data_IF_334649745892
#
_entry.id   IF_334649745892
#
_cell.length_a   1.000
_cell.length_b   1.000
_cell.length_c   1.000
_cell.angle_alpha   90.00
_cell.angle_beta   90.00
_cell.angle_gamma   90.00
#
_symmetry.space_group_name_H-M   'P 1'
#
loop_
_entity.id
_entity.type
_entity.pdbx_description
1 polymer ?
#
# COMPACT_ATOMS: atom_id res chain seq x y z
N UNK A 1 -7.49 -2.36 35.22
CA UNK A 1 -7.64 -2.78 34.33
C UNK A 1 -6.55 -2.45 33.00
N UNK A 2 -5.64 -3.30 32.90
CA UNK A 2 -4.33 -3.06 31.38
C UNK A 2 -5.12 -3.02 30.16
N UNK A 3 -5.54 -1.52 30.16
CA UNK A 3 -5.95 -1.08 28.18
C UNK A 3 -5.23 -2.31 27.32
N UNK A 4 -5.97 -2.63 26.49
CA UNK A 4 -5.51 -3.29 25.41
C UNK A 4 -4.87 -2.43 24.35
N UNK A 5 -3.85 -2.57 23.92
CA UNK A 5 -2.67 -1.96 22.88
C UNK A 5 -3.66 -1.36 21.85
N UNK A 6 -4.96 -1.58 21.53
CA UNK A 6 -5.42 -1.65 20.41
C UNK A 6 -6.09 0.11 20.40
N UNK A 7 -5.85 0.54 22.18
CA UNK A 7 -6.21 2.22 22.28
C UNK A 7 -5.14 3.04 21.85
N UNK A 8 -4.05 2.45 21.45
CA UNK A 8 -3.30 3.45 20.32
C UNK A 8 -3.15 3.39 18.93
N UNK A 9 -4.69 3.05 18.22
CA UNK A 9 -4.83 2.40 16.75
C UNK A 9 -5.64 3.15 17.69
N UNK A 10 -5.59 4.72 16.19
CA UNK A 10 -6.43 5.94 16.27
C UNK A 10 -7.37 5.58 15.02
N UNK A 11 -7.59 4.39 14.85
CA UNK A 11 -8.84 3.80 13.73
C UNK A 11 -10.33 3.99 14.40
N UNK A 12 -11.37 4.45 14.03
CA UNK A 12 -12.58 3.70 14.43
C UNK A 12 -12.92 2.95 13.48
N UNK A 13 -12.99 3.29 13.21
CA UNK A 13 -13.62 1.61 11.58
C UNK A 13 -13.03 1.93 10.57
N UNK A 14 -13.24 1.06 9.52
CA UNK A 14 -12.24 1.00 7.90
C UNK A 14 -13.81 -0.20 7.73
N UNK A 15 -14.26 0.95 6.55
CA UNK A 15 -15.46 0.28 5.86
C UNK A 15 -15.17 1.31 4.61
N UNK A 16 -15.58 0.64 3.50
CA UNK A 16 -16.12 1.00 1.61
C UNK A 16 -14.55 1.89 1.27
N UNK A 17 -13.90 0.88 1.89
CA UNK A 17 -12.31 1.66 0.91
C UNK A 17 -11.58 2.14 1.80
N UNK A 18 -11.90 2.70 3.04
CA UNK A 18 -11.60 3.92 3.66
C UNK A 18 -11.24 3.81 5.00
N UNK A 19 -10.42 4.58 5.66
CA UNK A 19 -9.87 4.57 7.12
C UNK A 19 -10.51 5.75 7.89
N UNK A 20 -11.58 5.34 8.43
CA UNK A 20 -12.16 6.65 9.33
C UNK A 20 -11.68 6.62 11.17
N UNK A 21 -11.29 7.63 11.34
CA UNK A 21 -9.96 8.40 12.14
C UNK A 21 -10.96 8.46 13.31
N UNK A 22 -10.54 8.60 14.88
CA UNK A 22 -11.87 8.63 15.91
C UNK A 22 -12.20 10.03 15.71
N UNK A 23 -11.35 11.31 14.94
CA UNK A 23 -11.97 12.66 14.70
C UNK A 23 -13.07 12.37 13.84
N UNK A 24 -13.51 11.29 13.34
CA UNK A 24 -14.68 11.44 11.71
C UNK A 24 -13.67 12.16 10.23
N UNK A 25 -12.57 12.11 10.98
CA UNK A 25 -11.90 12.38 9.19
C UNK A 25 -11.74 10.70 8.39
N UNK A 26 -11.85 10.83 7.21
CA UNK A 26 -11.74 9.93 5.78
C UNK A 26 -10.28 9.91 5.65
N UNK A 27 -9.46 8.71 5.45
CA UNK A 27 -8.57 8.28 4.76
C UNK A 27 -8.26 7.91 3.99
N UNK A 28 -7.98 7.93 2.36
CA UNK A 28 -8.13 6.56 1.28
C UNK A 28 -6.39 6.47 1.21
N UNK A 29 -6.20 5.21 0.86
CA UNK A 29 -4.60 4.84 0.91
C UNK A 29 -4.47 4.37 -0.63
N UNK A 30 -3.46 4.69 -1.11
CA UNK A 30 -3.03 4.35 -2.31
C UNK A 30 -1.46 3.90 -2.20
N UNK A 31 -1.01 2.76 -2.97
CA UNK A 31 -0.10 1.64 -2.91
C UNK A 31 0.20 2.17 -4.41
N UNK A 32 1.88 2.66 -4.23
CA UNK A 32 2.37 3.45 -5.49
C UNK A 32 3.68 2.90 -5.62
N UNK A 33 3.71 2.64 -7.41
CA UNK A 33 4.97 1.81 -7.72
C UNK A 33 5.99 2.83 -7.90
N UNK A 34 7.66 2.42 -6.90
CA UNK A 34 8.56 3.09 -7.41
C UNK A 34 9.06 2.97 -8.83
N UNK A 35 9.97 4.34 -9.22
CA UNK A 35 10.33 4.37 -10.10
C UNK A 35 12.08 4.85 -9.56
N UNK A 36 12.83 3.74 -10.85
CA UNK A 36 14.46 3.96 -10.92
C UNK A 36 14.48 4.99 -11.61
N UNK A 37 14.64 6.42 -10.17
CA UNK A 37 14.37 7.64 -10.91
C UNK A 37 16.07 7.71 -11.25
N UNK A 38 17.48 7.03 -10.50
CA UNK A 38 18.60 6.82 -11.09
C UNK A 38 19.32 6.48 -12.25
N UNK A 39 18.34 5.71 -13.15
CA UNK A 39 18.82 5.00 -13.86
C UNK A 39 17.84 6.14 -15.58
N UNK A 40 17.22 6.78 -15.33
CA UNK A 40 16.19 8.04 -15.98
C UNK A 40 17.90 8.83 -16.89
N UNK A 41 17.30 9.39 -18.05
CA UNK A 41 17.94 10.63 -18.44
C UNK A 41 17.75 11.55 -17.37
N UNK A 42 18.93 12.81 -18.30
CA UNK A 42 18.72 13.58 -17.38
C UNK A 42 17.44 14.66 -18.31
N UNK A 43 17.33 14.52 -19.41
CA UNK A 43 15.66 15.11 -19.79
C UNK A 43 14.58 14.52 -19.09
N UNK A 44 14.40 13.21 -18.84
CA UNK A 44 13.37 12.22 -18.24
C UNK A 44 13.51 12.72 -16.85
N UNK A 45 14.70 13.06 -15.98
CA UNK A 45 14.54 13.38 -14.65
C UNK A 45 13.86 14.98 -14.58
N UNK A 46 14.60 15.69 -15.28
CA UNK A 46 13.66 16.54 -15.43
C UNK A 46 12.49 17.17 -15.77
N UNK A 47 11.99 16.40 -16.45
CA UNK A 47 10.37 16.08 -16.61
C UNK A 47 9.61 15.67 -15.13
N UNK A 48 10.36 14.69 -14.84
CA UNK A 48 9.92 14.01 -13.74
C UNK A 48 9.65 14.75 -12.89
N UNK A 49 10.67 15.62 -12.06
CA UNK A 49 10.70 16.94 -11.32
C UNK A 49 9.78 17.61 -11.61
N UNK A 50 9.34 17.95 -12.88
CA UNK A 50 8.26 19.37 -13.25
C UNK A 50 7.18 18.65 -13.13
N UNK A 51 6.62 17.53 -13.07
CA UNK A 51 5.43 16.95 -13.28
C UNK A 51 4.77 16.67 -11.83
N UNK A 52 6.03 16.08 -10.54
CA UNK A 52 5.85 16.39 -9.48
C UNK A 52 5.51 17.37 -8.50
N UNK A 53 6.37 18.46 -9.26
CA UNK A 53 6.18 19.98 -8.90
C UNK A 53 4.60 20.64 -9.01
N UNK A 54 4.09 20.09 -10.36
CA UNK A 54 2.63 20.45 -11.00
C UNK A 54 1.66 19.68 -9.92
N UNK A 55 1.80 18.39 -9.23
CA UNK A 55 1.52 17.55 -8.37
C UNK A 55 1.47 18.65 -7.22
N UNK A 56 2.25 18.82 -6.63
CA UNK A 56 2.55 19.62 -5.19
C UNK A 56 1.46 20.73 -5.38
N UNK A 57 2.20 21.49 -6.40
CA UNK A 57 1.40 23.07 -6.58
C UNK A 57 0.04 23.29 -6.51
N UNK A 58 -0.51 21.73 -6.94
CA UNK A 58 -1.92 21.66 -7.30
C UNK A 58 -2.85 20.63 -6.27
N UNK A 59 -2.51 20.59 -5.00
CA UNK A 59 -2.82 20.17 -3.90
C UNK A 59 -3.28 21.55 -2.96
N UNK A 60 -4.43 21.14 -2.77
CA UNK A 60 -5.27 22.28 -1.51
C UNK A 60 -5.28 21.83 0.21
N UNK A 61 -4.89 20.18 -0.06
CA UNK A 61 -4.90 19.69 0.77
C UNK A 61 -3.67 19.20 1.50
N UNK A 62 -3.69 19.08 2.45
CA UNK A 62 -2.28 17.83 2.82
C UNK A 62 -2.08 16.41 2.70
N UNK A 63 -0.75 15.90 2.08
CA UNK A 63 -1.03 14.63 1.64
C UNK A 63 -0.01 14.40 2.22
N UNK A 64 -0.06 12.73 2.84
CA UNK A 64 1.19 11.97 3.92
C UNK A 64 1.86 10.59 2.58
N UNK A 65 2.63 10.94 2.42
CA UNK A 65 3.92 10.13 1.40
C UNK A 65 4.30 8.91 2.85
N UNK A 66 4.38 7.83 2.71
CA UNK A 66 4.60 7.08 4.06
C UNK A 66 4.92 5.91 3.26
N UNK A 67 6.42 5.68 3.41
CA UNK A 67 7.40 4.00 2.98
C UNK A 67 7.23 2.82 3.88
N UNK A 68 7.67 1.95 3.58
CA UNK A 68 7.61 1.42 4.55
C UNK A 68 8.84 0.20 3.99
N UNK A 69 9.62 -0.48 4.61
CA UNK A 69 10.99 -1.26 3.95
C UNK A 69 10.72 -2.97 4.94
N UNK A 70 10.25 -4.06 4.11
CA UNK A 70 10.10 -4.94 4.87
C UNK A 70 11.43 -6.15 3.40
N UNK A 71 11.48 -7.50 4.29
CA UNK A 71 12.37 -8.30 4.02
C UNK A 71 11.38 -8.71 2.70
N UNK A 72 12.54 -9.33 1.58
CA UNK A 72 11.63 -9.90 0.07
C UNK A 72 11.22 -11.21 0.65
N UNK A 73 9.81 -11.44 0.14
CA UNK A 73 9.53 -12.69 0.54
C UNK A 73 9.82 -13.37 -0.68
N UNK A 74 10.62 -14.38 -0.79
CA UNK A 74 10.82 -15.01 -1.85
C UNK A 74 10.58 -16.77 -1.84
N UNK A 75 9.69 -16.91 -0.40
CA UNK A 75 9.52 -18.53 -0.19
C UNK A 75 8.58 -18.87 -1.72
N UNK A 76 7.72 -18.06 -1.77
CA UNK A 76 6.98 -18.37 -3.28
C UNK A 76 7.54 -18.47 -4.39
N UNK A 77 8.65 -17.95 -4.75
CA UNK A 77 9.63 -18.20 -5.88
C UNK A 77 10.42 -19.60 -5.44
N UNK A 78 10.98 -20.06 -4.22
CA UNK A 78 11.87 -21.04 -3.97
C UNK A 78 10.52 -22.37 -4.03
N UNK A 79 9.48 -22.17 -3.86
CA UNK A 79 8.35 -23.15 -3.92
C UNK A 79 8.35 -23.55 -5.16
N UNK A 80 7.55 -22.39 -6.07
CA UNK A 80 7.51 -22.71 -7.74
C UNK A 80 8.95 -23.35 -8.61
N UNK A 81 10.74 -23.17 -7.62
CA UNK A 81 11.49 -23.76 -8.14
C UNK A 81 11.65 -25.16 -7.98
N UNK A 82 10.93 -25.63 -6.71
CA UNK A 82 10.35 -26.69 -6.18
C UNK A 82 10.50 -27.83 -6.76
N UNK A 83 8.66 -26.80 -7.20
CA UNK A 83 7.74 -27.38 -8.15
C UNK A 83 8.10 -27.97 -9.36
N UNK A 84 9.00 -27.28 -10.56
CA UNK A 84 9.66 -27.39 -11.57
C UNK A 84 10.86 -28.37 -11.45
N UNK A 85 11.30 -28.23 -10.12
CA UNK A 85 12.50 -29.31 -10.12
C UNK A 85 11.70 -31.01 -10.08
N UNK A 86 10.79 -30.93 -9.21
CA UNK A 86 9.67 -31.90 -9.32
C UNK A 86 9.11 -32.88 -10.68
N UNK A 87 9.00 -31.74 -11.86
CA UNK A 87 8.44 -32.06 -13.04
C UNK A 87 9.59 -32.07 -13.91
N UNK A 88 11.33 -31.71 -13.25
CA UNK A 88 12.01 -32.10 -14.73
C UNK A 88 12.33 -33.64 -14.47
N UNK A 89 12.98 -33.86 -16.08
CA UNK A 89 13.05 -34.87 -16.03
C UNK A 89 14.95 -35.30 -16.94
N UNK A 90 15.27 -34.25 -17.21
CA UNK A 90 16.65 -34.33 -17.26
C UNK A 90 17.59 -33.89 -16.01
N UNK A 91 18.59 -35.16 -15.67
CA UNK A 91 19.05 -35.06 -14.59
C UNK A 91 19.99 -33.85 -14.35
N UNK A 92 20.80 -33.30 -15.15
CA UNK A 92 21.84 -32.22 -15.41
C UNK A 92 21.21 -30.83 -14.91
N UNK A 93 20.07 -30.56 -15.42
CA UNK A 93 19.06 -29.52 -14.99
C UNK A 93 18.69 -29.55 -13.73
N UNK A 94 18.62 -30.82 -13.29
CA UNK A 94 18.24 -30.94 -11.73
C UNK A 94 19.35 -30.81 -10.96
N UNK A 95 20.35 -30.78 -11.56
CA UNK A 95 21.37 -31.01 -9.94
C UNK A 95 21.64 -28.94 -10.43
N UNK A 96 21.33 -28.81 -11.31
CA UNK A 96 21.58 -27.11 -11.36
C UNK A 96 20.51 -26.27 -10.54
N UNK A 97 19.40 -26.89 -10.65
CA UNK A 97 18.08 -26.62 -10.16
C UNK A 97 18.60 -26.16 -8.72
N UNK A 98 18.89 -27.56 -8.18
CA UNK A 98 19.04 -27.73 -6.92
C UNK A 98 20.29 -26.76 -5.98
N UNK A 99 21.17 -26.84 -7.29
CA UNK A 99 22.62 -25.71 -6.74
C UNK A 99 21.85 -24.14 -6.55
N UNK A 100 21.07 -23.91 -7.74
CA UNK A 100 20.35 -22.68 -7.31
C UNK A 100 19.66 -21.99 -6.75
N UNK A 101 18.60 -22.95 -6.19
CA UNK A 101 17.49 -22.94 -5.04
C UNK A 101 18.28 -22.64 -3.60
N UNK A 102 19.47 -23.79 -3.50
CA UNK A 102 20.78 -23.74 -2.30
C UNK A 102 21.24 -22.18 -2.60
N UNK A 103 21.73 -21.90 -3.37
CA UNK A 103 22.61 -20.47 -3.73
C UNK A 103 21.48 -19.60 -3.32
N UNK A 104 20.41 -19.26 -3.92
CA UNK A 104 19.48 -18.14 -3.69
C UNK A 104 18.77 -17.96 -2.01
N UNK A 105 18.52 -19.17 -1.08
CA UNK A 105 18.70 -19.58 -0.06
C UNK A 105 19.92 -18.39 0.79
N UNK A 106 20.75 -19.72 0.98
CA UNK A 106 21.76 -18.76 1.26
C UNK A 106 22.40 -17.41 1.13
N UNK A 107 22.07 -16.88 -0.14
CA UNK A 107 21.90 -15.70 -0.55
C UNK A 107 21.16 -14.81 0.23
N UNK A 108 20.27 -14.91 0.39
CA UNK A 108 18.92 -14.05 1.16
C UNK A 108 19.63 -14.11 2.74
N UNK A 109 19.64 -15.23 3.43
CA UNK A 109 20.20 -15.41 4.88
C UNK A 109 21.06 -14.77 4.83
N UNK A 110 21.96 -14.48 4.19
CA UNK A 110 23.50 -13.82 4.55
C UNK A 110 23.13 -11.89 3.50
N UNK A 111 22.32 -11.82 2.81
CA UNK A 111 22.20 -10.35 2.64
C UNK A 111 20.91 -9.76 2.79
N UNK A 112 20.05 -9.97 3.67
CA UNK A 112 18.92 -9.54 4.60
C UNK A 112 18.01 -8.36 3.11
N UNK A 113 17.79 -9.03 1.93
CA UNK A 113 17.25 -8.53 0.56
C UNK A 113 15.90 -7.52 1.35
N UNK A 114 15.55 -6.10 1.20
CA UNK A 114 14.57 -5.65 1.80
C UNK A 114 14.29 -5.10 0.56
N UNK A 115 12.68 -5.16 0.39
CA UNK A 115 11.70 -4.69 -0.58
C UNK A 115 11.37 -3.08 -0.01
N UNK A 116 11.41 -2.27 -0.33
CA UNK A 116 10.37 -0.80 -0.14
C UNK A 116 9.10 -0.96 -0.86
N UNK A 117 8.13 -0.27 -0.12
CA UNK A 117 6.84 -0.09 -0.62
C UNK A 117 6.23 1.52 -0.20
N UNK A 118 5.77 1.90 -1.24
CA UNK A 118 5.44 3.49 -1.46
C UNK A 118 4.10 3.36 -0.99
N UNK A 119 3.44 4.14 0.06
CA UNK A 119 2.20 4.76 -0.08
C UNK A 119 1.62 5.96 0.02
N UNK A 120 0.62 6.96 -0.43
CA UNK A 120 0.06 7.98 -0.34
C UNK A 120 -1.05 8.04 0.67
N UNK A 121 -1.55 8.50 1.47
CA UNK A 121 -2.53 8.83 2.44
C UNK A 121 -2.81 10.15 1.75
N UNK A 122 -4.41 9.91 1.55
CA UNK A 122 -5.09 11.41 0.85
C UNK A 122 -6.35 11.38 2.28
N UNK A 123 -6.59 12.59 2.64
CA UNK A 123 -6.99 13.12 3.50
C UNK A 123 -8.15 13.76 3.05
N UNK A 124 -9.22 13.30 4.10
CA UNK A 124 -10.30 14.76 3.49
C UNK A 124 -10.94 14.55 5.61
N UNK A 125 -10.88 15.66 5.84
CA UNK A 125 -11.58 16.10 7.21
C UNK A 125 -12.54 16.71 7.33
N UNK A 126 -13.49 16.41 8.07
CA UNK A 126 -15.08 17.18 8.45
C UNK A 126 -14.35 18.04 9.17
N UNK A 127 -15.34 19.26 8.38
CA UNK A 127 -15.14 20.30 9.44
C UNK A 127 -16.38 19.82 10.30
N UNK A 128 -15.55 19.76 11.60
CA UNK A 128 -16.33 19.22 12.89
C UNK A 128 -17.62 21.02 13.16
N UNK A 129 -18.59 21.01 12.55
CA UNK A 129 -19.71 21.72 12.86
C UNK A 129 -19.75 21.26 13.84
N UNK A 130 -19.73 22.44 14.92
CA UNK A 130 -19.85 22.41 16.50
C UNK A 130 -21.13 23.03 16.16
N UNK A 131 -22.33 22.65 16.20
CA UNK A 131 -23.74 22.90 16.05
C UNK A 131 -23.99 22.25 17.13
N UNK A 132 -24.15 22.94 18.83
CA UNK A 132 -24.67 22.43 19.65
C UNK A 132 -25.84 22.67 19.21
N UNK A 133 -26.87 21.28 19.61
CA UNK A 133 -28.08 21.39 19.12
C UNK A 133 -28.33 19.94 19.58
N UNK A 134 -29.05 19.15 20.64
CA UNK A 134 -29.22 17.88 21.19
C UNK A 134 -31.03 17.62 20.04
N UNK A 135 -30.58 16.54 19.72
CA UNK A 135 -32.31 15.78 18.98
C UNK A 135 -31.98 15.46 17.12
N UNK A 136 -32.21 14.17 16.84
CA UNK A 136 -32.32 13.41 15.91
C UNK A 136 -31.11 13.20 14.54
N UNK A 137 -29.89 12.41 14.90
CA UNK A 137 -28.67 12.65 14.30
C UNK A 137 -28.39 11.22 13.98
N UNK A 138 -29.38 9.81 13.52
CA UNK A 138 -28.77 8.95 13.15
C UNK A 138 -28.81 8.57 11.58
N UNK A 139 -29.75 8.92 10.67
CA UNK A 139 -29.86 9.31 9.43
C UNK A 139 -29.34 10.32 8.49
N UNK A 140 -28.95 11.28 9.36
CA UNK A 140 -28.42 12.24 8.59
C UNK A 140 -26.44 12.28 8.86
N UNK A 141 -26.28 11.40 9.43
CA UNK A 141 -25.16 10.68 9.65
C UNK A 141 -24.41 10.01 8.20
N UNK A 142 -25.35 9.29 8.19
CA UNK A 142 -25.04 8.18 7.06
C UNK A 142 -25.23 9.57 5.51
N UNK A 143 -26.24 10.05 4.95
CA UNK A 143 -25.76 10.97 4.16
C UNK A 143 -24.52 12.16 4.22
N UNK A 144 -24.60 12.07 5.48
CA UNK A 144 -23.29 13.57 5.66
C UNK A 144 -22.00 12.51 5.49
N UNK A 145 -21.58 11.00 5.43
CA UNK A 145 -20.70 10.51 5.26
C UNK A 145 -20.49 10.17 3.60
N UNK A 146 -21.50 9.44 3.42
CA UNK A 146 -21.66 9.78 1.61
C UNK A 146 -21.00 10.98 0.97
N UNK A 147 -21.22 12.29 1.24
CA UNK A 147 -20.99 13.60 0.61
C UNK A 147 -19.30 13.28 0.44
N UNK A 148 -18.72 12.93 2.07
CA UNK A 148 -18.02 13.12 2.50
C UNK A 148 -16.50 12.35 1.78
N UNK A 149 -17.58 11.40 1.32
CA UNK A 149 -16.67 9.82 0.33
C UNK A 149 -16.40 10.66 -0.59
N UNK A 150 -17.72 11.03 -1.25
CA UNK A 150 -17.31 11.94 -2.94
C UNK A 150 -16.73 12.74 -2.96
N UNK A 151 -16.25 13.57 -2.06
CA UNK A 151 -15.29 14.42 -2.10
C UNK A 151 -13.92 14.22 -1.70
N UNK A 152 -13.82 12.57 -0.87
CA UNK A 152 -12.32 12.41 -1.08
C UNK A 152 -12.27 11.42 -2.03
N UNK A 153 -13.43 10.84 -2.95
CA UNK A 153 -12.75 9.98 -3.84
C UNK A 153 -12.56 11.34 -5.25
N UNK A 154 -13.03 12.12 -5.38
CA UNK A 154 -12.61 13.34 -5.86
C UNK A 154 -10.79 13.98 -5.97
N UNK A 155 -10.38 14.10 -4.86
CA UNK A 155 -9.29 13.86 -4.45
C UNK A 155 -8.22 12.78 -4.77
N UNK A 156 -9.15 11.62 -4.66
CA UNK A 156 -7.88 10.36 -4.78
C UNK A 156 -7.71 9.93 -6.70
N UNK A 157 -9.65 10.66 -7.02
CA UNK A 157 -9.17 10.69 -8.54
C UNK A 157 -7.73 11.43 -9.20
N UNK A 158 -7.85 13.11 -8.86
CA UNK A 158 -6.75 13.92 -9.01
C UNK A 158 -5.81 13.20 -8.60
N UNK A 159 -5.36 12.50 -7.57
CA UNK A 159 -3.68 12.37 -7.24
C UNK A 159 -3.79 11.39 -7.91
N UNK A 160 -4.46 10.40 -8.60
CA UNK A 160 -4.45 9.16 -9.50
C UNK A 160 -3.81 9.49 -11.13
N UNK A 161 -4.82 10.59 -11.26
CA UNK A 161 -4.20 11.30 -12.73
C UNK A 161 -3.30 11.39 -12.84
N UNK A 162 -2.58 12.69 -11.69
CA UNK A 162 -1.15 13.01 -11.11
C UNK A 162 -0.53 12.18 -11.44
N UNK A 163 -0.44 10.99 -10.75
CA UNK A 163 0.38 9.96 -10.78
C UNK A 163 0.66 8.58 -11.66
N UNK A 164 -0.81 8.94 -12.41
CA UNK A 164 -0.46 8.51 -13.81
C UNK A 164 0.30 9.12 -15.09
N UNK A 165 0.16 10.53 -14.59
CA UNK A 165 1.20 11.37 -15.59
C UNK A 165 2.62 11.35 -15.49
N UNK A 166 2.76 10.56 -14.33
CA UNK A 166 4.23 10.57 -14.02
C UNK A 166 4.92 9.22 -14.36
N UNK A 167 3.82 8.33 -14.94
CA UNK A 167 4.16 7.14 -15.25
C UNK A 167 4.04 6.32 -14.09
N UNK A 168 3.29 6.57 -12.98
CA UNK A 168 3.17 5.29 -11.99
C UNK A 168 1.41 5.31 -11.87
N UNK A 169 1.54 3.83 -11.38
CA UNK A 169 -0.16 3.05 -11.47
C UNK A 169 -0.35 2.88 -10.43
N UNK A 170 -1.21 4.07 -9.47
CA UNK A 170 -0.96 4.38 -8.19
C UNK A 170 -2.59 3.20 -8.07
N UNK A 171 -2.45 1.95 -7.05
CA UNK A 171 -3.61 1.12 -6.74
C UNK A 171 -4.32 1.59 -5.38
N UNK A 172 -5.64 1.93 -5.52
CA UNK A 172 -5.64 2.15 -4.15
C UNK A 172 -6.25 0.60 -3.43
N UNK A 173 -6.20 0.48 -2.23
CA UNK A 173 -6.37 -0.41 -1.58
C UNK A 173 -7.63 -0.23 -0.75
N UNK A 174 -8.33 -1.42 -0.77
CA UNK A 174 -10.17 -1.68 -0.55
C UNK A 174 -9.31 -2.36 0.92
N UNK A 175 -10.74 -1.85 1.58
CA UNK A 175 -10.70 -2.37 3.01
C UNK A 175 -10.16 -3.88 2.93
N UNK A 176 -10.11 -4.70 2.78
CA UNK A 176 -9.23 -6.04 3.21
C UNK A 176 -7.44 -5.82 3.23
N UNK A 177 -7.02 -5.13 2.42
CA UNK A 177 -5.82 -4.68 2.33
C UNK A 177 -5.39 -3.16 3.08
N UNK A 178 -6.51 -2.61 3.63
CA UNK A 178 -6.37 -1.59 4.53
C UNK A 178 -6.18 -2.65 5.84
N UNK A 179 -6.74 -3.29 6.11
CA UNK A 179 -7.13 -3.89 7.38
C UNK A 179 -5.58 -5.29 7.65
N UNK A 180 -5.24 -5.65 6.76
CA UNK A 180 -3.71 -6.65 6.21
C UNK A 180 -2.66 -5.13 6.55
N UNK A 181 -2.92 -4.24 5.78
CA UNK A 181 -1.12 -3.08 6.06
C UNK A 181 -1.59 -2.51 7.41
N UNK A 182 -2.20 -2.42 8.01
CA UNK A 182 -2.58 -1.93 9.66
C UNK A 182 -2.05 -2.93 10.23
N UNK A 183 -2.68 -4.28 9.96
CA UNK A 183 -2.00 -5.72 10.86
C UNK A 183 -0.61 -5.85 10.96
N UNK A 184 0.02 -5.75 9.69
CA UNK A 184 1.37 -5.56 9.29
C UNK A 184 1.97 -4.63 10.06
N UNK A 185 1.80 -3.26 10.10
CA UNK A 185 1.96 -2.38 10.82
C UNK A 185 2.17 -2.25 11.95
N UNK A 186 0.95 -2.82 12.55
CA UNK A 186 0.94 -2.81 14.41
C UNK A 186 1.72 -4.03 14.97
N UNK A 187 1.92 -5.17 14.17
CA UNK A 187 2.56 -6.06 14.25
C UNK A 187 3.66 -6.54 13.29
N UNK A 188 5.06 -6.19 13.72
CA UNK A 188 6.63 -5.99 13.48
C UNK A 188 6.71 -7.28 12.91
N UNK A 189 6.94 -7.99 13.51
CA UNK A 189 7.15 -9.91 13.42
C UNK A 189 6.65 -10.58 12.71
N UNK A 190 5.21 -10.46 11.86
CA UNK A 190 4.96 -11.04 10.78
C UNK A 190 5.87 -11.24 9.34
N UNK A 191 6.41 -12.60 9.34
CA UNK A 191 7.39 -12.59 7.92
C UNK A 191 6.03 -11.70 6.64
N UNK A 192 6.05 -11.03 5.72
CA UNK A 192 5.39 -10.56 4.89
C UNK A 192 4.71 -11.55 3.94
N UNK A 193 3.42 -11.43 4.02
CA UNK A 193 2.71 -12.88 2.98
C UNK A 193 2.69 -13.94 4.34
N UNK A 194 2.29 -13.66 5.46
CA UNK A 194 1.18 -14.70 6.24
C UNK A 194 0.28 -14.33 6.85
N UNK A 195 -0.17 -13.43 5.84
CA UNK A 195 -1.78 -12.81 6.28
C UNK A 195 -2.45 -13.03 5.18
N UNK A 196 -3.25 -13.08 4.85
CA UNK A 196 -4.26 -14.19 3.07
C UNK A 196 -3.98 -13.41 2.34
N UNK A 197 -3.03 -13.95 1.56
CA UNK A 197 -2.27 -13.88 0.34
C UNK A 197 -2.48 -13.30 -0.42
N UNK A 198 -3.81 -13.66 -1.18
CA UNK A 198 -4.22 -13.29 -2.35
C UNK A 198 -4.02 -12.05 -2.69
N UNK A 199 -4.78 -11.06 -2.15
CA UNK A 199 -5.33 -9.75 -3.09
C UNK A 199 -3.91 -9.02 -3.23
N UNK A 200 -2.78 -9.01 -1.90
CA UNK A 200 -1.86 -8.22 -2.30
C UNK A 200 -0.77 -9.16 -2.85
N UNK A 201 -0.55 -10.24 -3.61
CA UNK A 201 -0.19 -11.29 -4.54
C UNK A 201 -0.56 -10.17 -6.10
N UNK A 202 -1.41 -10.64 -6.55
CA UNK A 202 -2.00 -9.68 -7.20
C UNK A 202 -1.90 -8.26 -7.70
N UNK A 203 -1.98 -7.59 -6.53
CA UNK A 203 -1.61 -6.08 -6.62
C UNK A 203 -0.19 -6.21 -6.68
N UNK A 204 0.93 -6.84 -6.34
CA UNK A 204 2.63 -6.47 -6.68
C UNK A 204 2.66 -6.88 -7.76
N UNK A 205 2.15 -8.12 -8.62
CA UNK A 205 2.24 -8.79 -10.00
C UNK A 205 1.91 -7.70 -10.98
N UNK A 206 0.63 -6.85 -11.15
CA UNK A 206 0.70 -5.46 -11.53
C UNK A 206 0.74 -4.56 -11.30
N UNK A 207 2.34 -4.58 -10.39
CA UNK A 207 3.00 -2.90 -10.28
C UNK A 207 4.18 -3.43 -10.89
N UNK A 208 4.94 -5.13 -11.27
CA UNK A 208 5.94 -5.63 -11.50
C UNK A 208 6.06 -5.65 -13.36
N UNK A 209 4.88 -5.51 -13.72
CA UNK A 209 4.39 -5.30 -14.87
C UNK A 209 4.14 -3.96 -15.59
#
# INVERSE_FOLDING_TARGET
MVKSTSYLIKIKDIRDDVVITEDGGLRAILAVPGVNFTLLSEPEKEAVVGLFKELLDGLDFNIQIFVVSRLAYIEGYINYLKERLEEETEPLIKIQLEEYIKFIQDYIETHRIMKKLFYIVVPYETEAIKIGGIFKREYKKEEEFYQQLEQLETRVIYITEKLSALGLQPIRLKTPELIQLFYELYNPNPRWGMAPIKLFEELIQALEE
#
